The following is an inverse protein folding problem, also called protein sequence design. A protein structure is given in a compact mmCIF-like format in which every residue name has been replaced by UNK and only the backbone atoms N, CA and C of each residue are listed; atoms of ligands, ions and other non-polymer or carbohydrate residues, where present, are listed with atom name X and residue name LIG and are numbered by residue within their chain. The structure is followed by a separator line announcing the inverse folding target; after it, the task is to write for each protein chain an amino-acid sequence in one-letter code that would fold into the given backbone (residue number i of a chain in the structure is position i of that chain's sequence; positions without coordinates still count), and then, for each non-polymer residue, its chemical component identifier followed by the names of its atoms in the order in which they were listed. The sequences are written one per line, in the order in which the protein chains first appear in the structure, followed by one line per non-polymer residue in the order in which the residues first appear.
data_IF_011939620132
#
_entry.id   IF_011939620132
#
_cell.length_a   1.000
_cell.length_b   1.000
_cell.length_c   1.000
_cell.angle_alpha   90.00
_cell.angle_beta   90.00
_cell.angle_gamma   90.00
#
_symmetry.space_group_name_H-M   'P 1'
#
loop_
_entity.id
_entity.type
_entity.pdbx_description
1 polymer ?
#
# COMPACT_ATOMS: atom_id res chain seq x y z
N UNK A 1 -60.10 9.86 15.59
CA UNK A 1 -59.26 10.40 15.07
C UNK A 1 -57.70 10.62 15.79
N UNK A 2 -58.05 10.97 17.11
CA UNK A 2 -56.67 10.63 17.58
C UNK A 2 -55.75 9.73 18.36
N UNK A 3 -56.53 8.60 18.36
CA UNK A 3 -55.76 7.57 18.49
C UNK A 3 -54.79 7.15 16.88
N UNK A 4 -55.13 7.77 15.69
CA UNK A 4 -54.74 7.38 14.80
C UNK A 4 -53.43 8.46 14.41
N UNK A 5 -53.19 9.15 14.99
CA UNK A 5 -52.41 10.09 15.21
C UNK A 5 -51.33 9.34 16.00
N UNK A 6 -51.53 8.91 17.42
CA UNK A 6 -50.88 8.50 18.03
C UNK A 6 -49.88 7.17 17.58
N UNK A 7 -50.56 6.23 16.80
CA UNK A 7 -50.23 4.93 15.97
C UNK A 7 -49.37 5.83 14.90
N UNK A 8 -49.37 6.67 14.28
CA UNK A 8 -48.35 6.85 13.42
C UNK A 8 -47.16 7.85 13.97
N UNK A 9 -47.18 8.06 14.72
CA UNK A 9 -45.74 8.96 15.87
C UNK A 9 -45.09 7.75 16.37
N UNK A 10 -45.67 6.55 17.02
CA UNK A 10 -45.05 5.23 17.23
C UNK A 10 -44.54 4.12 15.96
N UNK A 11 -44.75 4.51 15.32
CA UNK A 11 -44.51 3.87 13.78
C UNK A 11 -43.12 4.66 12.93
N UNK A 12 -43.72 5.70 13.32
CA UNK A 12 -42.23 6.69 13.13
C UNK A 12 -41.20 6.89 13.51
N UNK A 13 -41.39 6.48 14.70
CA UNK A 13 -40.14 6.63 15.72
C UNK A 13 -39.26 5.35 15.33
N UNK A 14 -39.86 4.41 15.38
CA UNK A 14 -39.17 2.83 14.98
C UNK A 14 -38.59 2.63 13.75
N UNK A 15 -38.71 3.46 12.70
CA UNK A 15 -38.06 3.69 11.75
C UNK A 15 -36.52 4.28 11.97
N UNK A 16 -36.23 5.36 12.34
CA UNK A 16 -34.97 5.21 12.62
C UNK A 16 -33.70 4.23 13.74
N UNK A 17 -34.32 3.52 13.44
CA UNK A 17 -33.38 2.16 14.05
C UNK A 17 -31.73 1.84 12.96
N UNK A 18 -30.95 2.59 12.88
CA UNK A 18 -30.26 2.82 12.20
C UNK A 18 -29.73 1.27 12.18
N UNK A 19 -29.71 0.74 10.88
CA UNK A 19 -29.08 -0.51 10.68
C UNK A 19 -27.11 -0.08 11.22
N UNK A 20 -26.65 -0.96 12.43
CA UNK A 20 -25.33 -0.51 12.79
C UNK A 20 -24.94 -1.66 11.38
N UNK A 21 -24.04 -1.05 10.25
CA UNK A 21 -22.97 -1.69 9.83
C UNK A 21 -21.99 -2.03 10.74
N UNK A 22 -22.28 -3.66 11.63
CA UNK A 22 -21.09 -3.95 12.42
C UNK A 22 -20.10 -4.68 11.27
N UNK A 23 -19.08 -3.60 11.23
CA UNK A 23 -17.58 -3.32 9.86
C UNK A 23 -16.89 -4.70 10.76
N UNK A 24 -16.56 -5.80 10.06
CA UNK A 24 -15.93 -6.83 10.59
C UNK A 24 -14.59 -6.72 11.83
N UNK A 25 -14.25 -5.29 11.80
CA UNK A 25 -12.72 -5.05 11.84
C UNK A 25 -11.53 -5.80 11.42
N UNK A 26 -10.01 -5.78 12.29
CA UNK A 26 -9.45 -6.73 11.65
C UNK A 26 -8.18 -5.56 11.73
N UNK A 27 -6.73 -6.25 11.41
CA UNK A 27 -5.52 -5.71 11.24
C UNK A 27 -5.56 -5.13 9.90
N UNK A 28 -5.26 -3.56 10.59
CA UNK A 28 -4.76 -2.55 9.31
C UNK A 28 -3.48 -1.87 9.71
N UNK A 29 -2.76 -1.54 8.49
CA UNK A 29 -1.18 -0.92 8.35
C UNK A 29 -1.79 0.66 8.69
N UNK A 30 -0.73 1.59 9.47
CA UNK A 30 -0.99 3.15 9.54
C UNK A 30 -0.47 3.63 7.94
N UNK A 31 -0.18 3.06 7.22
CA UNK A 31 0.40 3.37 5.49
C UNK A 31 0.60 2.49 4.76
N UNK A 32 0.31 2.60 3.68
CA UNK A 32 0.45 1.85 2.27
C UNK A 32 1.70 1.87 1.74
N UNK A 33 2.78 2.46 2.29
CA UNK A 33 4.41 2.38 1.84
C UNK A 33 4.87 3.06 3.09
N UNK A 34 6.27 2.67 3.02
CA UNK A 34 7.39 3.04 4.07
C UNK A 34 8.13 3.63 3.55
N UNK A 35 8.76 5.28 4.15
CA UNK A 35 9.92 5.63 3.23
C UNK A 35 10.91 5.83 4.72
N UNK A 36 11.99 5.25 4.66
CA UNK A 36 13.25 4.88 5.27
C UNK A 36 14.33 5.68 4.57
N UNK A 37 14.03 7.04 5.73
CA UNK A 37 15.57 8.12 5.27
C UNK A 37 16.57 7.42 5.75
N UNK A 38 17.81 7.62 4.65
CA UNK A 38 18.73 6.55 4.84
C UNK A 38 19.82 7.01 6.39
N UNK A 39 19.68 8.25 6.71
CA UNK A 39 20.17 8.46 8.01
C UNK A 39 19.39 8.61 9.24
N UNK A 40 18.32 7.73 9.44
CA UNK A 40 17.55 7.58 10.65
C UNK A 40 18.17 6.32 10.69
N UNK A 41 17.85 6.58 11.92
CA UNK A 41 18.18 5.10 12.91
C UNK A 41 17.13 4.19 13.32
N UNK A 42 15.92 4.84 12.61
CA UNK A 42 14.97 3.66 12.46
C UNK A 42 13.77 4.67 12.36
N UNK A 43 12.53 4.36 11.64
CA UNK A 43 11.32 4.52 10.70
C UNK A 43 10.51 3.96 12.15
N UNK A 44 9.19 3.93 11.58
CA UNK A 44 8.31 3.63 12.43
C UNK A 44 6.89 2.99 11.84
N UNK A 45 5.69 2.08 11.99
CA UNK A 45 4.93 1.67 11.38
C UNK A 45 4.22 1.36 12.39
N UNK A 46 2.60 2.03 12.18
CA UNK A 46 1.72 1.76 12.78
C UNK A 46 1.00 0.85 12.48
N UNK A 47 0.33 -0.31 13.48
CA UNK A 47 -0.81 -1.46 13.52
C UNK A 47 -1.82 -1.18 14.01
N UNK A 48 -3.17 -1.17 13.48
CA UNK A 48 -4.45 -0.91 14.21
C UNK A 48 -5.13 -2.42 14.48
N UNK A 49 -5.61 -2.86 15.60
CA UNK A 49 -6.69 -3.83 15.80
C UNK A 49 -8.29 -3.01 15.78
N UNK A 50 -9.07 -3.10 14.62
CA UNK A 50 -10.28 -2.41 15.12
C UNK A 50 -11.26 -3.35 15.07
N UNK A 51 -10.99 -4.96 15.29
CA UNK A 51 -11.76 -5.52 15.82
C UNK A 51 -11.99 -5.65 17.12
N UNK A 52 -13.16 -5.90 18.22
CA UNK A 52 -13.76 -5.51 19.44
C UNK A 52 -13.70 -6.48 20.13
N UNK A 53 -13.55 -7.89 19.63
CA UNK A 53 -13.71 -9.36 20.15
C UNK A 53 -12.00 -9.84 20.03
N UNK A 54 -11.81 -10.34 18.84
CA UNK A 54 -10.58 -10.64 18.45
C UNK A 54 -9.09 -10.39 18.20
N UNK A 55 -8.22 -11.55 18.79
CA UNK A 55 -6.73 -11.01 19.11
C UNK A 55 -5.92 -11.82 17.68
N UNK A 56 -5.09 -10.96 17.69
CA UNK A 56 -4.32 -11.29 15.96
C UNK A 56 -2.58 -11.42 16.68
N UNK A 57 -2.44 -12.20 16.55
CA UNK A 57 -0.99 -12.80 16.52
C UNK A 57 -0.30 -12.32 14.86
N UNK A 58 0.90 -11.29 15.30
CA UNK A 58 1.53 -10.14 14.49
C UNK A 58 2.25 -10.33 13.85
N UNK A 59 3.04 -11.16 13.05
CA UNK A 59 4.42 -11.26 12.65
C UNK A 59 5.06 -10.65 11.36
N UNK A 60 5.77 -10.28 11.45
CA UNK A 60 6.48 -9.07 10.72
C UNK A 60 8.03 -8.93 9.92
N UNK A 61 8.50 -9.33 8.76
CA UNK A 61 9.56 -9.09 8.44
C UNK A 61 9.27 -7.97 7.21
N UNK A 62 11.16 -7.81 6.72
CA UNK A 62 11.26 -7.17 5.58
C UNK A 62 11.87 -8.20 4.37
N UNK A 63 11.51 -8.24 3.39
CA UNK A 63 11.53 -8.66 1.84
C UNK A 63 12.58 -7.90 1.26
N UNK A 64 13.47 -8.36 0.26
CA UNK A 64 14.42 -7.62 -0.55
C UNK A 64 13.51 -7.49 -2.05
N UNK A 65 14.02 -6.92 -3.05
CA UNK A 65 13.47 -6.59 -3.93
C UNK A 65 13.28 -8.24 -5.12
N UNK A 66 13.25 -8.94 -4.72
CA UNK A 66 13.58 -10.07 -5.02
C UNK A 66 12.62 -11.10 -4.60
N UNK A 67 12.04 -10.93 -3.40
CA UNK A 67 10.82 -11.79 -2.05
C UNK A 67 11.55 -12.26 -1.24
N UNK A 68 12.71 -12.49 -1.79
CA UNK A 68 13.61 -12.86 -0.31
C UNK A 68 13.55 -12.30 1.25
N UNK A 69 13.59 -12.93 2.06
CA UNK A 69 13.88 -12.51 3.48
C UNK A 69 15.37 -11.51 3.52
N UNK A 70 15.06 -10.01 4.14
CA UNK A 70 16.46 -9.01 4.46
C UNK A 70 16.92 -9.68 5.73
N UNK A 71 17.98 -9.50 5.94
CA UNK A 71 18.83 -10.08 7.30
C UNK A 71 19.25 -8.51 7.65
N UNK A 72 18.99 -7.76 7.04
CA UNK A 72 20.22 -5.99 7.17
C UNK A 72 18.77 -5.47 7.99
N UNK A 73 17.90 -5.78 7.73
CA UNK A 73 16.69 -4.95 8.74
C UNK A 73 15.96 -5.51 9.52
N UNK A 74 16.00 -5.47 10.86
CA UNK A 74 15.37 -5.46 12.22
C UNK A 74 14.09 -5.00 12.67
N UNK A 75 12.85 -5.73 12.93
CA UNK A 75 11.78 -5.21 12.83
C UNK A 75 11.39 -5.34 14.49
N UNK A 76 10.97 -4.58 15.20
CA UNK A 76 10.84 -4.69 16.21
C UNK A 76 9.37 -4.52 17.13
N UNK A 77 8.29 -4.76 17.59
CA UNK A 77 8.63 -6.38 17.48
C UNK A 77 8.51 -7.18 16.64
N UNK A 78 9.15 -8.10 16.55
CA UNK A 78 8.73 -9.13 14.76
C UNK A 78 7.61 -10.29 15.21
N UNK A 79 7.37 -10.18 16.55
CA UNK A 79 6.00 -11.26 16.64
C UNK A 79 6.03 -10.76 17.99
N UNK A 80 4.03 -10.45 18.02
CA UNK A 80 3.76 -9.79 19.30
C UNK A 80 1.96 -10.35 18.82
N UNK A 81 1.30 -10.03 19.83
CA UNK A 81 -0.18 -10.39 20.15
C UNK A 81 -0.65 -9.01 19.74
N UNK A 82 -1.68 -8.58 18.87
CA UNK A 82 -2.56 -7.29 18.74
C UNK A 82 -4.23 -7.62 19.90
N UNK A 83 -4.10 -6.77 20.72
CA UNK A 83 -5.22 -6.93 21.81
C UNK A 83 -6.89 -6.56 20.39
N UNK A 84 -7.52 -6.63 21.10
CA UNK A 84 -9.21 -6.02 20.43
C UNK A 84 -8.44 -4.72 20.57
N UNK A 85 -9.21 -3.70 19.85
CA UNK A 85 -8.92 -1.98 19.71
C UNK A 85 -7.70 -1.65 20.21
N UNK A 86 -6.56 -2.49 20.01
CA UNK A 86 -5.54 -1.92 19.94
C UNK A 86 -4.44 -0.99 18.90
N UNK A 87 -3.38 -0.49 19.49
CA UNK A 87 -2.67 0.14 18.47
C UNK A 87 -1.72 -0.24 19.03
N UNK A 88 -0.25 -0.80 17.78
CA UNK A 88 0.54 -1.28 18.26
C UNK A 88 2.02 -0.35 17.66
N UNK A 89 2.61 -0.03 17.42
CA UNK A 89 4.18 0.17 16.79
C UNK A 89 5.14 -0.75 16.41
N UNK A 90 5.19 -0.89 14.71
CA UNK A 90 6.22 -1.72 14.54
C UNK A 90 7.77 -0.50 14.52
N UNK A 91 9.06 -0.96 14.80
CA UNK A 91 10.03 -0.18 14.62
C UNK A 91 10.98 -0.72 13.62
N UNK A 92 11.34 -0.15 12.80
CA UNK A 92 12.26 -0.76 11.13
C UNK A 92 13.51 0.01 11.37
N UNK A 93 14.51 -0.74 11.66
CA UNK A 93 15.77 -0.61 11.84
C UNK A 93 16.46 -0.92 10.40
N UNK A 94 17.47 -0.08 10.05
CA UNK A 94 18.74 -0.93 8.98
C UNK A 94 19.73 -0.76 9.57
N UNK A 95 20.86 -2.29 9.56
CA UNK A 95 21.48 -2.90 10.10
C UNK A 95 22.72 -3.13 8.88
N UNK A 96 22.54 -3.08 7.98
CA UNK A 96 23.12 -3.21 6.40
C UNK A 96 24.29 -2.24 6.44
N UNK A 97 24.92 -2.78 5.41
CA UNK A 97 26.08 -1.76 4.53
C UNK A 97 25.31 -0.77 3.50
N UNK A 98 26.15 -0.06 3.53
CA UNK A 98 25.87 1.45 3.04
C UNK A 98 24.60 1.04 1.09
N UNK A 99 23.59 1.39 1.56
CA UNK A 99 22.93 1.54 0.11
C UNK A 99 23.01 2.15 -0.89
N UNK A 100 23.14 2.39 -2.36
CA UNK A 100 23.45 3.51 -3.07
C UNK A 100 22.69 4.77 -2.88
N UNK A 101 23.81 5.74 -2.79
CA UNK A 101 23.37 7.00 -2.07
C UNK A 101 22.76 8.26 -3.06
N UNK A 102 22.81 7.53 -4.19
CA UNK A 102 22.61 8.29 -5.45
C UNK A 102 20.97 8.17 -6.00
N UNK A 103 20.41 7.05 -5.33
CA UNK A 103 19.01 7.16 -6.00
C UNK A 103 18.28 5.83 -4.49
N UNK A 104 17.28 5.98 -4.71
CA UNK A 104 16.48 4.85 -3.52
C UNK A 104 16.29 3.25 -4.21
N UNK A 105 16.59 2.61 -2.53
CA UNK A 105 16.41 1.04 -3.06
C UNK A 105 14.81 0.55 -2.27
N UNK A 106 14.61 -0.75 -3.04
CA UNK A 106 13.80 -1.10 -2.87
C UNK A 106 13.45 -2.27 -1.62
N UNK A 107 12.63 -2.11 -0.69
CA UNK A 107 12.40 -3.75 -0.26
C UNK A 107 10.93 -3.77 0.26
N UNK A 108 10.21 -4.31 0.54
CA UNK A 108 8.63 -5.01 0.97
C UNK A 108 8.96 -5.39 2.55
N UNK A 109 7.78 -4.46 3.11
CA UNK A 109 7.35 -5.02 4.29
C UNK A 109 5.98 -5.62 4.73
N UNK A 110 6.59 -6.57 5.62
CA UNK A 110 5.31 -8.01 5.65
C UNK A 110 5.29 -7.90 6.47
N UNK A 111 3.76 -8.00 6.88
CA UNK A 111 3.17 -7.96 7.99
C UNK A 111 1.84 -9.44 7.87
N UNK A 112 1.85 -9.52 8.77
CA UNK A 112 1.24 -11.30 8.63
C UNK A 112 0.33 -11.24 9.63
N UNK A 113 -1.01 -10.87 10.05
CA UNK A 113 -2.28 -11.41 11.11
C UNK A 113 -2.75 -12.54 11.03
N UNK A 114 -2.34 -13.56 11.92
CA UNK A 114 -2.60 -14.86 12.42
C UNK A 114 -3.91 -14.72 13.22
N UNK A 115 -5.64 -14.71 12.79
CA UNK A 115 -6.53 -14.90 13.99
C UNK A 115 -6.34 -15.64 15.19
N UNK A 116 -6.56 -15.41 16.30
CA UNK A 116 -7.26 -16.65 17.32
C UNK A 116 -7.92 -17.72 17.04
N UNK A 117 -7.74 -18.47 17.49
CA UNK A 117 -8.45 -20.13 16.96
C UNK A 117 -9.54 -19.79 18.49
N UNK A 118 -10.46 -20.30 18.60
CA UNK A 118 -11.47 -20.18 19.68
C UNK A 118 -11.69 -21.63 19.40
N UNK A 119 -11.07 -22.79 20.44
CA UNK A 119 -11.74 -23.78 20.18
C UNK A 119 -12.96 -24.55 20.14
N UNK A 120 -13.35 -23.55 21.04
CA UNK A 120 -15.57 -24.06 21.22
C UNK A 120 -16.16 -23.97 20.00
N UNK A 121 -15.68 -23.03 18.95
CA UNK A 121 -16.32 -22.43 17.62
C UNK A 121 -15.23 -23.61 16.64
N UNK A 122 -14.61 -24.79 17.11
CA UNK A 122 -13.95 -25.35 15.67
C UNK A 122 -14.38 -27.05 16.36
N UNK A 123 -14.31 -27.26 17.14
CA UNK A 123 -14.80 -28.60 17.68
C UNK A 123 -15.75 -29.44 16.87
N UNK A 124 -15.46 -30.63 16.21
CA UNK A 124 -16.87 -31.05 15.30
C UNK A 124 -16.96 -30.05 14.37
N UNK A 125 -16.36 -29.46 13.94
CA UNK A 125 -16.66 -28.20 12.56
C UNK A 125 -15.00 -28.36 11.53
N UNK A 126 -15.51 -28.72 10.45
CA UNK A 126 -14.83 -28.10 9.11
C UNK A 126 -14.18 -27.02 9.64
N UNK A 127 -13.34 -25.96 9.58
CA UNK A 127 -13.54 -24.57 9.83
C UNK A 127 -12.30 -24.21 9.03
N UNK A 128 -12.01 -23.21 8.03
CA UNK A 128 -10.90 -22.71 7.09
C UNK A 128 -10.58 -21.36 7.92
N UNK A 129 -9.47 -21.54 8.02
CA UNK A 129 -8.86 -20.58 9.12
C UNK A 129 -7.96 -19.70 7.51
N UNK A 130 -7.82 -18.11 7.67
CA UNK A 130 -7.23 -17.51 7.06
C UNK A 130 -6.65 -16.51 7.60
N UNK A 131 -5.22 -16.30 7.72
CA UNK A 131 -4.28 -15.43 7.66
C UNK A 131 -3.77 -14.60 6.44
N UNK A 132 -3.93 -13.16 7.07
CA UNK A 132 -3.95 -12.10 5.89
C UNK A 132 -2.47 -11.79 5.89
N UNK A 133 -1.60 -11.27 4.99
CA UNK A 133 -0.91 -10.93 4.82
C UNK A 133 -0.53 -9.76 4.26
N UNK A 134 -0.14 -8.47 4.45
CA UNK A 134 0.23 -7.15 4.40
C UNK A 134 1.20 -7.28 3.77
N UNK A 135 1.94 -6.64 2.34
CA UNK A 135 2.92 -6.95 1.92
C UNK A 135 2.87 -5.41 1.38
N UNK A 136 3.41 -4.31 1.90
CA UNK A 136 3.20 -2.93 1.57
C UNK A 136 5.05 -2.54 1.05
N UNK A 137 5.45 -1.36 0.04
CA UNK A 137 6.81 -1.22 -0.44
C UNK A 137 7.60 -0.03 0.70
N UNK A 138 8.67 -0.56 0.92
CA UNK A 138 9.75 0.16 2.03
C UNK A 138 10.44 0.79 1.10
N UNK A 139 10.68 2.09 1.06
CA UNK A 139 11.80 2.84 0.12
C UNK A 139 12.99 3.02 1.26
N UNK A 140 14.19 2.73 0.79
CA UNK A 140 15.12 3.19 1.81
C UNK A 140 15.69 4.38 0.77
N UNK A 141 15.34 6.00 0.99
CA UNK A 141 15.83 7.04 0.34
C UNK A 141 17.08 7.61 0.87
N UNK A 142 18.33 8.34 -0.08
CA UNK A 142 19.17 8.81 -0.07
C UNK A 142 18.79 10.23 0.71
N UNK A 143 19.73 11.32 1.21
CA UNK A 143 19.19 12.45 1.91
C UNK A 143 19.32 13.41 0.90
N UNK A 144 20.33 13.33 0.04
CA UNK A 144 21.05 14.32 -0.94
C UNK A 144 20.64 14.00 -2.51
N UNK A 145 19.45 13.75 -2.83
CA UNK A 145 18.56 13.57 -4.11
C UNK A 145 18.66 14.56 -4.94
N UNK A 146 18.82 14.19 -6.19
CA UNK A 146 18.97 15.68 -7.26
C UNK A 146 17.72 16.56 -7.31
N UNK A 147 16.73 15.83 -7.37
CA UNK A 147 14.97 16.02 -7.25
C UNK A 147 14.44 15.48 -6.17
N UNK A 148 13.13 16.72 -6.02
CA UNK A 148 12.24 16.60 -5.14
C UNK A 148 11.15 14.99 -5.87
N UNK A 149 10.67 14.13 -4.53
CA UNK A 149 10.22 13.21 -4.98
C UNK A 149 8.51 13.86 -5.82
N UNK A 150 8.78 15.09 -5.23
CA UNK A 150 7.10 15.71 -6.48
C UNK A 150 7.48 15.98 -7.49
N UNK A 151 8.90 16.54 -7.89
CA UNK A 151 9.03 16.58 -9.08
C UNK A 151 9.27 15.39 -10.13
N UNK A 152 10.04 14.38 -9.28
CA UNK A 152 9.83 13.20 -9.61
C UNK A 152 9.15 12.47 -11.33
N UNK A 153 7.83 12.80 -10.91
CA UNK A 153 7.31 12.28 -12.33
C UNK A 153 6.91 12.91 -13.36
N UNK A 154 7.58 14.38 -13.25
CA UNK A 154 7.22 15.63 -14.41
C UNK A 154 8.78 14.90 -15.30
N UNK A 155 9.84 14.43 -14.98
CA UNK A 155 11.19 14.06 -15.65
C UNK A 155 10.32 12.52 -16.60
N UNK A 156 9.24 11.92 -16.60
CA UNK A 156 9.12 10.35 -17.25
C UNK A 156 9.06 10.90 -18.57
N UNK A 157 9.78 10.36 -19.42
CA UNK A 157 10.00 9.96 -20.78
C UNK A 157 9.14 9.29 -21.51
N UNK A 158 8.32 9.16 -22.35
CA UNK A 158 7.34 7.93 -22.72
C UNK A 158 7.81 7.89 -24.62
N UNK A 159 8.22 6.65 -25.39
CA UNK A 159 8.47 6.68 -26.74
C UNK A 159 7.90 5.19 -26.85
N UNK A 160 7.72 5.43 -28.17
CA UNK A 160 6.72 4.06 -28.70
C UNK A 160 8.21 3.50 -29.31
N UNK A 161 8.15 2.07 -28.66
CA UNK A 161 9.18 1.22 -29.50
C UNK A 161 8.42 -0.24 -30.05
N UNK A 162 8.23 -0.07 -31.36
CA UNK A 162 6.82 -1.51 -31.95
C UNK A 162 6.02 -1.36 -31.54
N UNK A 163 5.81 -2.21 -31.14
CA UNK A 163 4.06 -2.83 -29.95
C UNK A 163 4.38 -2.66 -28.81
N UNK A 164 5.64 -1.77 -27.98
CA UNK A 164 5.94 -1.62 -26.94
C UNK A 164 5.70 -0.15 -26.39
N UNK A 165 5.22 0.27 -24.85
CA UNK A 165 5.52 1.57 -24.67
C UNK A 165 6.95 1.73 -23.95
N UNK A 166 8.01 2.48 -23.70
CA UNK A 166 8.94 2.40 -23.55
C UNK A 166 8.73 3.65 -22.67
N UNK A 167 8.78 3.42 -21.06
CA UNK A 167 9.16 4.38 -20.23
C UNK A 167 10.34 4.41 -19.76
N UNK A 168 10.82 5.87 -19.34
CA UNK A 168 12.28 6.10 -19.02
C UNK A 168 12.35 7.02 -17.61
N UNK A 169 12.45 6.33 -16.68
CA UNK A 169 12.48 7.32 -15.41
C UNK A 169 14.27 7.62 -15.49
N UNK A 170 14.18 8.73 -15.58
CA UNK A 170 15.97 9.81 -15.06
C UNK A 170 15.89 9.88 -13.82
N UNK A 171 15.12 9.98 -13.01
CA UNK A 171 14.62 10.19 -11.16
C UNK A 171 15.25 9.31 -10.66
N UNK A 172 15.31 9.74 -9.64
CA UNK A 172 16.24 9.14 -8.57
C UNK A 172 15.59 7.87 -7.53
N UNK A 173 14.03 8.61 -8.16
CA UNK A 173 12.85 7.69 -7.21
C UNK A 173 12.14 6.55 -7.68
N UNK A 174 11.66 5.73 -7.27
CA UNK A 174 10.62 4.45 -7.48
C UNK A 174 9.23 4.95 -7.96
N UNK A 175 9.05 4.80 -8.87
CA UNK A 175 7.62 6.00 -9.74
C UNK A 175 6.73 4.80 -9.83
N UNK A 176 5.20 5.21 -8.86
CA UNK A 176 4.47 3.72 -9.42
C UNK A 176 3.18 4.80 -9.90
N UNK A 177 3.29 4.49 -11.26
CA UNK A 177 2.17 4.81 -12.12
C UNK A 177 1.14 3.93 -12.20
N UNK A 178 0.05 4.74 -11.93
CA UNK A 178 -1.21 4.22 -12.11
C UNK A 178 -2.31 5.20 -13.10
N UNK A 179 -3.76 4.69 -13.34
CA UNK A 179 -4.55 4.86 -14.18
C UNK A 179 -3.87 5.57 -15.60
N UNK A 180 -2.46 4.70 -15.90
CA UNK A 180 -2.47 4.75 -17.14
C UNK A 180 -3.20 4.65 -18.37
N UNK A 181 -2.91 5.78 -19.36
CA UNK A 181 -3.38 5.45 -20.61
C UNK A 181 -2.68 6.06 -21.58
N UNK A 182 -2.63 5.53 -22.98
CA UNK A 182 -2.30 6.22 -24.78
C UNK A 182 -3.32 6.89 -25.45
N UNK A 183 -3.81 7.84 -25.37
CA UNK A 183 -5.06 8.05 -25.59
C UNK A 183 -6.34 7.73 -24.97
N UNK A 184 -7.11 6.87 -25.59
CA UNK A 184 -8.47 6.27 -25.42
C UNK A 184 -7.95 4.88 -24.57
N UNK A 185 -6.89 4.04 -24.58
CA UNK A 185 -6.54 3.03 -24.44
C UNK A 185 -5.78 2.93 -23.21
N UNK A 186 -6.44 1.98 -21.88
CA UNK A 186 -5.80 1.79 -20.36
C UNK A 186 -4.51 0.80 -20.61
N UNK A 187 -3.77 1.32 -19.80
CA UNK A 187 -2.45 0.40 -19.52
C UNK A 187 -2.44 0.02 -18.38
N UNK A 188 -1.89 -1.21 -17.85
CA UNK A 188 -1.60 -1.66 -16.20
C UNK A 188 -1.16 -0.76 -15.80
N UNK A 189 -0.94 -1.02 -14.27
CA UNK A 189 -0.37 -0.15 -13.60
C UNK A 189 1.20 -0.83 -13.28
N UNK A 190 2.08 0.18 -12.90
CA UNK A 190 3.32 -0.10 -13.22
C UNK A 190 4.40 0.64 -12.32
N UNK A 191 5.63 -0.08 -11.60
CA UNK A 191 6.31 0.72 -10.88
C UNK A 191 7.36 0.69 -11.46
N UNK A 192 8.30 1.83 -11.76
CA UNK A 192 9.52 1.79 -12.98
C UNK A 192 10.40 2.51 -11.59
N UNK A 193 11.75 1.92 -11.52
CA UNK A 193 13.17 1.99 -11.01
C UNK A 193 13.32 3.34 -10.75
N UNK A 194 14.25 3.75 -10.28
CA UNK A 194 15.48 5.20 -10.51
C UNK A 194 16.29 4.51 -11.76
N UNK A 195 16.37 5.51 -12.35
CA UNK A 195 17.68 5.63 -13.36
C UNK A 195 17.66 4.50 -14.57
N UNK A 196 16.26 3.83 -14.66
CA UNK A 196 16.05 2.56 -15.72
C UNK A 196 14.82 3.01 -16.62
N UNK A 197 14.98 2.21 -17.48
CA UNK A 197 13.78 1.85 -19.07
C UNK A 197 12.58 0.32 -18.48
N UNK A 198 11.72 0.69 -18.69
CA UNK A 198 11.17 -0.18 -18.45
C UNK A 198 9.85 -0.28 -20.04
N UNK A 199 9.52 -1.78 -20.50
CA UNK A 199 8.92 -1.87 -21.82
C UNK A 199 7.71 -2.25 -21.45
N UNK A 200 6.26 -2.10 -21.60
CA UNK A 200 5.11 -2.81 -21.73
C UNK A 200 4.10 -2.43 -22.92
N UNK A 201 3.96 -3.71 -22.97
CA UNK A 201 2.59 -4.14 -24.07
C UNK A 201 1.74 -2.64 -24.63
N UNK A 202 1.96 -2.30 -25.57
CA UNK A 202 0.76 -1.50 -25.98
C UNK A 202 -0.16 -2.48 -26.59
N UNK A 203 -1.83 -1.33 -26.52
CA UNK A 203 -2.78 -2.28 -26.61
C UNK A 203 -3.17 -1.71 -28.50
N UNK A 204 -3.55 -2.48 -29.52
CA UNK A 204 -3.75 -2.44 -30.46
C UNK A 204 -4.41 -1.20 -30.51
N UNK A 205 -3.90 -0.34 -31.81
CA UNK A 205 -4.55 1.13 -32.13
C UNK A 205 -4.43 2.41 -30.70
N UNK A 206 -3.67 1.89 -29.84
CA UNK A 206 -3.02 2.95 -28.94
C UNK A 206 -2.19 3.98 -29.58
N UNK A 207 -3.03 4.98 -29.36
CA UNK A 207 -1.82 6.65 -30.07
C UNK A 207 -2.34 7.83 -29.27
N UNK A 208 -1.55 8.89 -29.53
CA UNK A 208 -2.15 9.83 -28.58
C UNK A 208 -1.25 10.22 -27.70
N UNK A 209 -1.51 10.96 -26.99
CA UNK A 209 -0.62 11.35 -25.73
C UNK A 209 -0.55 10.31 -24.62
N UNK A 210 0.23 10.13 -23.69
CA UNK A 210 0.61 9.24 -22.05
C UNK A 210 -0.39 10.36 -21.55
N UNK A 211 -1.42 9.71 -20.57
CA UNK A 211 -1.79 10.54 -19.49
C UNK A 211 -1.81 9.24 -18.20
N UNK A 212 -1.41 9.51 -16.89
CA UNK A 212 -0.78 8.93 -15.87
C UNK A 212 -1.26 9.71 -14.72
N UNK A 213 -1.28 9.20 -13.16
CA UNK A 213 -0.91 9.63 -11.86
C UNK A 213 -0.15 8.75 -11.50
N UNK A 214 0.68 8.97 -10.01
CA UNK A 214 1.25 7.93 -9.46
C UNK A 214 0.91 8.21 -7.91
N UNK A 215 1.52 6.98 -8.04
CA UNK A 215 1.00 7.04 -5.92
C UNK A 215 2.23 8.06 -5.01
N UNK A 216 1.91 9.41 -4.74
CA UNK A 216 2.93 9.54 -4.01
C UNK A 216 3.70 8.88 -2.56
N UNK A 217 4.36 9.75 -2.12
CA UNK A 217 4.90 9.06 -0.29
C UNK A 217 4.08 8.59 0.44
N UNK A 218 2.70 9.38 0.47
CA UNK A 218 1.65 9.58 1.65
C UNK A 218 0.19 8.25 0.85
N UNK A 219 0.84 7.89 -0.07
CA UNK A 219 -0.50 6.64 -0.67
C UNK A 219 -1.20 7.45 -1.61
N UNK A 220 -1.11 8.45 -1.65
CA UNK A 220 -2.65 9.57 -2.41
C UNK A 220 -2.18 9.38 -3.35
N UNK A 221 -3.26 9.58 -4.85
CA UNK A 221 -3.10 9.68 -6.10
C UNK A 221 -2.18 11.18 -6.29
N UNK A 222 -1.81 11.47 -7.44
CA UNK A 222 -1.05 12.92 -7.61
C UNK A 222 -1.70 13.33 -8.74
N UNK A 223 -2.20 14.85 -9.08
CA UNK A 223 -2.87 14.95 -10.14
C UNK A 223 -2.89 14.42 -11.52
N UNK A 224 -3.33 13.82 -12.22
CA UNK A 224 -3.37 13.81 -13.75
C UNK A 224 -2.09 14.22 -14.46
N UNK A 225 -1.02 13.93 -15.23
CA UNK A 225 -0.36 14.19 -15.92
C UNK A 225 0.02 13.74 -17.50
N UNK A 226 -0.34 14.84 -18.24
CA UNK A 226 0.21 14.58 -19.90
C UNK A 226 1.14 14.60 -20.34
N UNK A 227 1.72 13.65 -20.78
CA UNK A 227 3.29 13.87 -21.83
C UNK A 227 2.90 12.89 -22.97
N UNK A 228 3.56 13.60 -23.82
CA UNK A 228 3.80 13.66 -25.49
C UNK A 228 4.32 12.04 -25.48
N UNK A 229 3.70 11.15 -26.45
CA UNK A 229 4.55 9.66 -26.61
C UNK A 229 5.58 10.47 -28.11
N UNK A 230 6.73 10.14 -27.77
CA UNK A 230 8.01 10.59 -28.47
C UNK A 230 8.23 9.06 -29.47
#
# INVERSE_FOLDING_TARGET
MLNSIKVGFIVLLTLFTSLNVQAAGGIALGATRVIYPSAAKQTSLAISNSDTQERYLVNSWIENSTGQKEKTFIVTPPLFVSEPKSENTLRIIYAGQPLPGDRESLFWMNVKAIPSVNKSHIEGKNVLQLAILSRIKLFVRPANLPQTPEDAPTLLKFSRVGNHLKITNPSAYYLTLVNISVGAKKIDNVMIAPKSDMQIPLPTGAQGSVTFQTVNDYGALTSATTASLG
#
